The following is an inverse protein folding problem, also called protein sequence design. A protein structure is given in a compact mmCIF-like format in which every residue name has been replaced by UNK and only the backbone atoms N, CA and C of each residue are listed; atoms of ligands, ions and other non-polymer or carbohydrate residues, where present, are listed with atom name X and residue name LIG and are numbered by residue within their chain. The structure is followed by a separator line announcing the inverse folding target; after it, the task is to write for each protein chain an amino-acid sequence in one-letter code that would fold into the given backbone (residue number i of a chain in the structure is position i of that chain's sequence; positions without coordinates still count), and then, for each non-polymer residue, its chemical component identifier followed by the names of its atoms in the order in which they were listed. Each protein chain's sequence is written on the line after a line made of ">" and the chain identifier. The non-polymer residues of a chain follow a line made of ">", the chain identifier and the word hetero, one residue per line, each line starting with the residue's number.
data_IF_126312831843
#
_entry.id   IF_126312831843
#
_cell.length_a   1.000
_cell.length_b   1.000
_cell.length_c   1.000
_cell.angle_alpha   90.00
_cell.angle_beta   90.00
_cell.angle_gamma   90.00
#
_symmetry.space_group_name_H-M   'P 1'
#
loop_
_entity.id
_entity.type
_entity.pdbx_description
1 polymer ?
#
# COMPACT_ATOMS: atom_id res chain seq x y z
N UNK A 1 18.39 -9.45 10.53
CA UNK A 1 17.34 -10.54 9.83
C UNK A 1 17.73 -11.38 8.66
N UNK A 2 17.44 -11.12 7.79
CA UNK A 2 18.17 -11.41 5.74
C UNK A 2 19.31 -12.62 6.33
N UNK A 3 20.12 -12.51 6.59
CA UNK A 3 21.03 -13.29 6.55
C UNK A 3 20.64 -14.52 7.56
N UNK A 4 19.89 -14.51 8.65
CA UNK A 4 19.37 -15.45 9.25
C UNK A 4 18.63 -16.22 8.80
N UNK A 5 17.82 -15.60 7.69
CA UNK A 5 16.52 -16.21 7.46
C UNK A 5 17.20 -16.85 6.05
N UNK A 6 17.92 -16.80 5.05
CA UNK A 6 18.77 -17.16 4.00
C UNK A 6 19.92 -18.70 4.96
N UNK A 7 20.22 -18.42 5.73
CA UNK A 7 20.75 -19.37 6.48
C UNK A 7 22.13 -20.02 5.96
N UNK A 8 22.93 -18.60 5.14
CA UNK A 8 24.43 -19.20 4.78
C UNK A 8 23.70 -18.87 2.89
N UNK A 9 22.76 -19.03 2.62
CA UNK A 9 22.31 -19.52 0.98
C UNK A 9 22.56 -17.68 0.43
N UNK A 10 22.61 -17.70 -0.98
CA UNK A 10 22.62 -16.34 -1.82
C UNK A 10 21.04 -16.63 -2.46
N UNK A 11 20.60 -15.38 -2.55
CA UNK A 11 19.05 -14.84 -3.55
C UNK A 11 19.15 -13.24 -3.93
N UNK A 12 18.87 -13.14 -5.18
CA UNK A 12 18.64 -11.66 -5.11
C UNK A 12 17.74 -11.39 -5.18
N UNK A 13 16.62 -12.12 -4.64
CA UNK A 13 15.17 -11.80 -4.18
C UNK A 13 15.45 -10.59 -2.80
N UNK A 14 14.47 -9.59 -2.97
CA UNK A 14 14.10 -8.55 -1.91
C UNK A 14 13.47 -9.36 -0.61
N UNK A 15 12.55 -10.46 -0.72
CA UNK A 15 11.44 -11.10 0.87
C UNK A 15 12.08 -12.41 -0.34
N UNK A 16 13.04 -13.38 0.81
CA UNK A 16 13.37 -14.22 1.24
C UNK A 16 12.71 -15.22 1.85
N UNK A 17 12.87 -16.45 1.86
CA UNK A 17 12.59 -17.58 2.79
C UNK A 17 13.69 -18.11 3.03
N UNK A 18 13.43 -19.18 4.22
CA UNK A 18 14.18 -20.42 4.51
C UNK A 18 15.05 -20.87 3.76
N UNK A 19 14.16 -21.04 2.98
CA UNK A 19 14.54 -22.20 1.45
C UNK A 19 15.61 -21.53 0.50
N UNK A 20 15.92 -20.49 0.23
CA UNK A 20 16.97 -19.85 -0.11
C UNK A 20 16.47 -18.89 -1.23
N UNK A 21 15.01 -18.62 -1.62
CA UNK A 21 14.43 -18.26 -2.54
C UNK A 21 13.30 -17.00 -1.91
N UNK A 22 12.83 -16.47 -3.34
CA UNK A 22 11.94 -15.82 -3.67
C UNK A 22 10.44 -16.05 -2.81
N UNK A 23 10.01 -15.16 -1.90
CA UNK A 23 8.60 -15.42 -1.45
C UNK A 23 8.01 -15.59 -2.12
N UNK A 24 7.13 -16.33 -2.14
CA UNK A 24 5.81 -16.72 -3.06
C UNK A 24 4.80 -15.78 -2.57
N UNK A 25 3.98 -15.13 -3.69
CA UNK A 25 2.58 -14.53 -3.80
C UNK A 25 1.92 -14.81 -2.08
N UNK A 26 1.21 -15.94 -2.22
CA UNK A 26 0.77 -16.96 -1.55
C UNK A 26 1.14 -16.92 -0.15
N UNK A 27 2.25 -17.05 -0.01
CA UNK A 27 2.93 -17.32 1.30
C UNK A 27 2.98 -15.35 1.77
N UNK A 28 3.49 -14.47 1.03
CA UNK A 28 3.02 -13.19 1.57
C UNK A 28 1.79 -12.68 1.79
N UNK A 29 0.85 -13.28 0.73
CA UNK A 29 -0.69 -12.70 1.35
C UNK A 29 -1.40 -13.49 2.89
N UNK A 30 -0.16 -14.57 3.07
CA UNK A 30 -0.80 -15.08 4.11
C UNK A 30 -0.06 -14.59 5.59
N UNK A 31 0.72 -13.90 5.39
CA UNK A 31 1.29 -13.23 6.38
C UNK A 31 0.87 -12.10 6.76
N UNK A 32 0.08 -11.24 5.59
CA UNK A 32 -0.27 -10.30 5.36
C UNK A 32 -2.00 -10.37 6.48
N UNK A 33 -2.39 -11.76 6.16
CA UNK A 33 -3.75 -11.86 6.94
C UNK A 33 -3.46 -12.06 8.13
N UNK A 34 -2.20 -12.95 8.66
CA UNK A 34 -1.86 -13.36 10.06
C UNK A 34 -2.07 -11.82 10.61
N UNK A 35 -1.34 -11.12 10.19
CA UNK A 35 -0.95 -9.66 10.63
C UNK A 35 -2.09 -8.99 10.70
N UNK A 36 -3.24 -9.18 9.63
CA UNK A 36 -4.75 -8.41 9.79
C UNK A 36 -5.11 -9.08 11.30
N UNK A 37 -5.30 -10.23 11.33
CA UNK A 37 -6.36 -11.44 12.37
C UNK A 37 -5.17 -10.60 13.62
N UNK A 38 -4.14 -10.21 13.75
CA UNK A 38 -3.74 -9.77 15.28
C UNK A 38 -4.38 -8.26 15.15
N UNK A 39 -4.23 -7.43 14.09
CA UNK A 39 -4.60 -5.97 14.44
C UNK A 39 -6.29 -6.12 14.92
N UNK A 40 -7.01 -7.16 14.77
CA UNK A 40 -8.22 -7.53 14.84
C UNK A 40 -9.39 -6.83 13.73
N UNK A 41 -8.59 -6.83 12.31
CA UNK A 41 -9.04 -6.77 10.97
C UNK A 41 -10.11 -7.98 10.79
N UNK A 42 -11.51 -7.92 10.88
CA UNK A 42 -12.47 -8.92 10.52
C UNK A 42 -13.22 -8.69 9.53
N UNK A 43 -12.85 -7.26 8.51
CA UNK A 43 -13.73 -7.15 7.40
C UNK A 43 -12.97 -7.80 6.12
N UNK A 44 -13.48 -8.26 4.61
CA UNK A 44 -12.81 -9.03 3.52
C UNK A 44 -12.19 -8.33 3.61
N UNK A 45 -10.86 -9.01 3.36
CA UNK A 45 -9.65 -8.63 3.07
C UNK A 45 -8.73 -8.75 1.82
N UNK A 46 -8.21 -8.52 0.52
CA UNK A 46 -7.64 -8.64 -0.37
C UNK A 46 -6.67 -7.17 -1.07
N UNK A 47 -5.69 -7.83 -1.14
CA UNK A 47 -4.32 -6.59 -2.22
C UNK A 47 -4.90 -5.38 -2.37
N UNK A 48 -5.71 -5.45 -3.09
CA UNK A 48 -6.58 -4.23 -3.84
C UNK A 48 -7.25 -3.41 -2.96
N UNK A 49 -7.86 -3.95 -1.68
CA UNK A 49 -8.46 -3.06 -1.15
C UNK A 49 -7.72 -2.95 -0.07
N UNK A 50 -6.63 -3.26 0.51
CA UNK A 50 -5.55 -2.98 1.32
C UNK A 50 -5.11 -1.92 0.54
N UNK A 51 -4.45 -1.99 -0.22
CA UNK A 51 -3.92 -1.08 -0.97
C UNK A 51 -5.19 0.17 -0.92
N UNK A 52 -5.87 -0.09 -1.07
CA UNK A 52 -7.02 1.39 -1.20
C UNK A 52 -6.93 2.11 0.13
N UNK A 53 -7.19 1.03 1.10
CA UNK A 53 -6.95 1.63 2.19
C UNK A 53 -5.95 2.49 2.94
N UNK A 54 -4.21 1.63 2.43
CA UNK A 54 -3.64 2.59 2.44
C UNK A 54 -3.37 3.72 2.14
N UNK A 55 -3.68 3.90 0.58
CA UNK A 55 -3.71 5.19 -0.40
C UNK A 55 -4.26 6.00 -0.08
N UNK A 56 -6.06 6.13 0.60
CA UNK A 56 -6.75 6.43 1.68
C UNK A 56 -6.13 7.38 2.48
N UNK A 57 -5.59 6.08 3.29
CA UNK A 57 -4.88 6.46 4.59
C UNK A 57 -3.96 7.69 4.53
N UNK A 58 -3.08 7.62 3.57
CA UNK A 58 -2.34 8.41 3.43
C UNK A 58 -2.83 10.04 3.15
N UNK A 59 -3.67 9.88 1.89
CA UNK A 59 -4.57 11.60 1.51
C UNK A 59 -4.91 11.64 2.75
N UNK A 60 -5.81 11.33 3.33
CA UNK A 60 -6.24 11.74 4.58
C UNK A 60 -5.60 12.28 5.38
N UNK A 61 -4.25 11.79 6.02
CA UNK A 61 -3.36 12.41 6.66
C UNK A 61 -2.14 13.25 5.93
N UNK A 62 -2.83 13.54 4.91
CA UNK A 62 -1.96 14.94 4.46
C UNK A 62 -0.72 14.71 3.55
N UNK A 63 -0.43 13.37 3.19
CA UNK A 63 0.97 12.96 2.83
C UNK A 63 0.18 13.87 0.82
N UNK A 64 1.38 14.35 0.36
CA UNK A 64 0.91 14.96 -0.50
C UNK A 64 0.69 14.11 -2.24
N UNK A 65 0.09 14.19 -2.76
CA UNK A 65 -0.85 13.10 -4.37
C UNK A 65 0.12 12.80 -4.59
N UNK A 66 1.62 13.34 -4.86
CA UNK A 66 2.72 13.03 -5.69
C UNK A 66 3.26 11.42 -5.01
N UNK A 67 3.00 11.70 -3.54
CA UNK A 67 3.92 10.56 -2.80
C UNK A 67 2.83 9.56 -2.84
N UNK A 68 1.74 9.51 -3.03
CA UNK A 68 0.91 8.70 -3.42
C UNK A 68 0.84 7.66 -4.94
N UNK A 69 0.60 8.58 -5.80
CA UNK A 69 1.11 8.19 -7.46
C UNK A 69 2.35 7.51 -7.49
N UNK A 70 3.44 7.65 -6.81
CA UNK A 70 4.84 6.84 -6.70
C UNK A 70 4.42 5.95 -5.86
N UNK A 71 4.17 5.93 -4.76
CA UNK A 71 4.03 4.65 -4.10
C UNK A 71 2.84 3.56 -4.99
N UNK A 72 1.68 4.00 -5.87
CA UNK A 72 1.32 2.86 -6.66
C UNK A 72 1.49 2.71 -8.19
N UNK A 73 2.80 3.55 -8.55
CA UNK A 73 3.13 3.13 -9.64
C UNK A 73 3.50 1.77 -10.54
N UNK A 74 2.87 1.20 -11.33
CA UNK A 74 3.06 0.35 -12.20
C UNK A 74 2.69 -1.08 -12.05
N UNK A 75 1.36 -1.55 -11.29
CA UNK A 75 0.73 -3.16 -11.11
C UNK A 75 -0.44 -3.59 -11.62
N UNK A 76 -1.85 -2.14 -11.80
CA UNK A 76 -2.60 -2.21 -11.86
C UNK A 76 -3.26 -0.93 -11.76
N UNK A 77 -3.93 -0.09 -13.06
CA UNK A 77 -4.41 1.50 -13.23
C UNK A 77 -6.29 0.90 -12.86
N UNK A 78 -6.22 -0.16 -12.22
CA UNK A 78 -7.91 -0.62 -11.91
C UNK A 78 -8.49 0.06 -10.97
N UNK A 79 -8.08 1.25 -10.05
CA UNK A 79 -8.48 1.69 -9.19
C UNK A 79 -8.70 3.70 -9.48
N UNK A 80 -8.37 4.00 -10.83
CA UNK A 80 -8.33 5.38 -11.22
C UNK A 80 -9.19 6.05 -10.41
N UNK A 81 -10.71 5.58 -10.34
CA UNK A 81 -11.67 6.14 -10.50
C UNK A 81 -11.61 6.91 -8.84
N UNK A 82 -11.62 6.30 -8.14
CA UNK A 82 -12.17 6.50 -6.67
C UNK A 82 -10.53 7.32 -6.55
N UNK A 83 -9.37 7.38 -6.85
CA UNK A 83 -8.69 8.48 -6.61
C UNK A 83 -8.69 9.92 -6.98
N UNK A 84 -9.12 9.64 -8.33
CA UNK A 84 -9.79 10.84 -8.74
C UNK A 84 -11.08 11.60 -7.85
N UNK A 85 -11.93 10.96 -7.28
CA UNK A 85 -12.90 11.49 -6.71
C UNK A 85 -12.32 11.94 -5.10
N UNK A 86 -11.14 11.80 -4.81
CA UNK A 86 -10.66 12.01 -3.58
C UNK A 86 -9.48 13.28 -3.36
N UNK A 87 -8.86 13.15 -4.53
CA UNK A 87 -8.10 14.12 -5.12
C UNK A 87 -8.91 15.40 -5.28
N UNK A 88 -9.96 15.30 -6.00
CA UNK A 88 -10.89 16.51 -6.13
C UNK A 88 -11.38 17.44 -4.76
N UNK A 89 -11.58 16.07 -3.82
CA UNK A 89 -12.27 16.62 -2.87
C UNK A 89 -11.21 17.37 -2.18
N UNK A 90 -9.87 17.05 -2.04
CA UNK A 90 -8.62 17.65 -1.53
C UNK A 90 -8.31 19.06 -1.98
N UNK A 91 -8.38 18.72 -3.21
CA UNK A 91 -7.81 19.83 -4.29
C UNK A 91 -8.54 21.35 -4.02
N UNK A 92 -10.45 21.00 -3.86
CA UNK A 92 -11.59 21.75 -3.13
C UNK A 92 -10.84 22.25 -2.20
N UNK A 93 -10.77 21.45 -1.42
CA UNK A 93 -10.31 22.24 0.12
C UNK A 93 -8.91 22.83 0.07
N UNK A 94 -7.92 22.33 -0.53
CA UNK A 94 -7.13 23.41 -0.59
C UNK A 94 -6.79 24.43 -0.88
N UNK A 95 -8.04 24.44 -2.16
CA UNK A 95 -8.44 26.10 -3.06
C UNK A 95 -9.06 26.68 -1.63
N UNK A 96 -10.13 26.06 -1.26
CA UNK A 96 -10.84 26.52 -0.16
C UNK A 96 -9.92 27.59 0.81
N UNK A 97 -8.74 26.67 1.28
CA UNK A 97 -8.12 26.98 2.17
C UNK A 97 -6.69 28.41 1.70
N UNK A 98 -6.83 28.44 0.39
CA UNK A 98 -5.32 29.54 0.00
C UNK A 98 -6.08 30.34 -1.36
N UNK A 99 -7.47 30.26 -1.51
CA UNK A 99 -7.53 31.16 -2.43
C UNK A 99 -7.84 32.33 -1.67
N UNK A 100 -7.17 33.65 -2.71
CA UNK A 100 -7.68 35.03 -1.38
C UNK A 100 -8.96 35.50 -1.80
N UNK A 101 -10.07 34.84 -2.50
CA UNK A 101 -11.30 35.31 -2.47
C UNK A 101 -12.06 33.68 -2.27
N UNK A 102 -12.98 33.20 -1.65
CA UNK A 102 -13.44 31.87 -1.73
C UNK A 102 -13.36 31.10 -3.10
#
# INVERSE_FOLDING_TARGET
>A
ARAAILSGQQSEDLFVTARGSGMTRVRFWGIVREHALRAGIMSPLSPHTLRHAFATHLLNHGADLRVVQLLLGHADISTTTIYTHVARERLRELHARHHPRG
#
